data_IF_639890618056
#
_entry.id   IF_639890618056
#
_cell.length_a   1.000
_cell.length_b   1.000
_cell.length_c   1.000
_cell.angle_alpha   90.00
_cell.angle_beta   90.00
_cell.angle_gamma   90.00
#
_symmetry.space_group_name_H-M   'P 1'
#
loop_
_entity.id
_entity.type
_entity.pdbx_description
1 polymer ?
#
# COMPACT_ATOMS: atom_id res chain seq x y z
N UNK A 1 -16.07 -17.45 22.85
CA UNK A 1 -16.31 -16.58 22.04
C UNK A 1 -16.39 -15.21 22.23
N UNK A 2 -15.81 -15.13 23.31
CA UNK A 2 -15.79 -13.24 23.88
C UNK A 2 -14.08 -12.95 23.92
N UNK A 3 -13.15 -13.63 23.25
CA UNK A 3 -11.49 -13.26 23.79
C UNK A 3 -11.21 -13.19 22.60
N UNK A 4 -11.03 -12.96 21.14
CA UNK A 4 -10.73 -12.60 20.31
C UNK A 4 -11.08 -10.25 20.13
N UNK A 5 -12.24 -10.44 20.39
CA UNK A 5 -12.48 -9.03 20.52
C UNK A 5 -12.18 -7.88 21.69
N UNK A 6 -11.35 -8.91 22.33
CA UNK A 6 -10.63 -8.15 23.77
C UNK A 6 -9.26 -7.72 23.54
N UNK A 7 -8.80 -9.45 22.53
CA UNK A 7 -7.41 -8.75 21.87
C UNK A 7 -7.42 -7.48 21.08
N UNK A 8 -7.91 -7.46 20.09
CA UNK A 8 -7.78 -6.17 19.56
C UNK A 8 -8.31 -5.17 20.43
N UNK A 9 -9.16 -4.75 21.31
CA UNK A 9 -9.68 -3.43 21.70
C UNK A 9 -8.48 -3.40 22.31
N UNK A 10 -7.47 -4.10 23.02
CA UNK A 10 -6.34 -4.13 23.93
C UNK A 10 -5.67 -3.38 23.28
N UNK A 11 -5.40 -4.07 22.22
CA UNK A 11 -4.17 -3.36 21.21
C UNK A 11 -4.35 -2.09 21.19
N UNK A 12 -5.61 -1.34 20.72
CA UNK A 12 -5.62 -0.34 19.80
C UNK A 12 -5.73 0.71 21.38
N UNK A 13 -6.20 -0.06 22.75
CA UNK A 13 -6.13 0.97 23.95
C UNK A 13 -4.34 1.12 24.17
N UNK A 14 -3.49 0.54 23.65
CA UNK A 14 -1.97 0.40 23.85
C UNK A 14 -1.69 1.31 23.48
N UNK A 15 -2.01 1.55 22.09
CA UNK A 15 -1.58 2.36 20.78
C UNK A 15 -2.00 3.94 21.49
N UNK A 16 -2.99 4.19 21.44
CA UNK A 16 -3.74 5.50 22.22
C UNK A 16 -3.02 5.63 23.25
N UNK A 17 -2.81 4.96 24.46
CA UNK A 17 -2.30 5.09 26.06
C UNK A 17 -0.78 5.53 25.22
N UNK A 18 0.22 5.10 24.81
CA UNK A 18 1.02 5.35 23.88
C UNK A 18 1.54 6.91 23.29
N UNK A 19 0.64 6.82 22.80
CA UNK A 19 0.55 8.30 21.86
C UNK A 19 0.04 9.52 22.44
N UNK A 20 -0.30 8.99 24.01
CA UNK A 20 -1.17 10.04 24.82
C UNK A 20 0.47 10.33 25.89
N UNK A 21 1.05 9.38 25.71
CA UNK A 21 2.44 9.55 26.45
C UNK A 21 3.12 10.60 25.56
N UNK A 22 3.38 10.49 24.25
CA UNK A 22 4.52 11.15 23.09
C UNK A 22 3.71 12.49 22.95
N UNK A 23 2.37 12.58 22.89
CA UNK A 23 1.74 14.01 22.74
C UNK A 23 2.10 14.84 24.52
N UNK A 24 1.67 14.06 25.32
CA UNK A 24 1.88 14.92 27.12
C UNK A 24 3.38 15.25 27.32
N UNK A 25 4.14 14.34 26.49
CA UNK A 25 5.92 14.66 26.76
C UNK A 25 6.51 15.66 25.86
N UNK A 26 5.78 16.26 24.73
CA UNK A 26 6.12 16.90 23.78
C UNK A 26 6.72 16.48 22.86
N UNK A 27 7.62 15.04 22.71
CA UNK A 27 8.06 14.56 21.62
C UNK A 27 7.62 14.79 20.33
N UNK A 28 6.21 14.48 20.22
CA UNK A 28 5.31 14.70 18.96
C UNK A 28 4.39 15.42 19.11
N UNK A 29 3.39 16.27 18.20
CA UNK A 29 2.55 17.43 18.42
C UNK A 29 1.04 16.46 17.90
N UNK A 30 1.57 15.67 17.01
CA UNK A 30 0.27 15.03 16.54
C UNK A 30 0.66 13.55 16.07
N UNK A 31 -0.52 12.90 16.20
CA UNK A 31 -0.13 11.20 15.61
C UNK A 31 -1.15 11.46 14.49
N UNK A 32 -0.41 10.49 13.38
CA UNK A 32 -1.35 9.75 12.29
C UNK A 32 -1.72 8.35 12.45
N UNK A 33 -2.53 8.03 12.34
CA UNK A 33 -3.47 6.76 12.57
C UNK A 33 -4.57 7.12 11.52
N UNK A 34 -5.27 5.82 11.99
CA UNK A 34 -6.77 5.74 11.45
C UNK A 34 -7.70 6.29 12.56
N UNK A 35 -8.99 6.74 11.84
CA UNK A 35 -10.33 6.99 12.17
C UNK A 35 -11.05 6.21 11.88
N UNK A 36 -12.16 5.59 12.89
CA UNK A 36 -13.43 4.70 11.85
C UNK A 36 -14.85 6.20 11.31
N UNK A 37 -14.97 5.34 10.16
CA UNK A 37 -16.24 6.25 9.42
C UNK A 37 -17.69 6.35 10.27
N UNK A 38 -18.34 6.14 9.18
CA UNK A 38 -19.56 5.99 9.42
C UNK A 38 -19.88 4.65 10.02
N UNK A 39 -19.45 3.58 9.33
CA UNK A 39 -19.45 2.01 9.80
C UNK A 39 -18.30 1.70 10.33
N UNK A 40 -18.56 0.38 11.11
CA UNK A 40 -17.16 0.05 11.90
C UNK A 40 -15.83 -0.35 10.97
N UNK A 41 -16.32 -1.21 9.61
CA UNK A 41 -15.17 -1.44 8.41
C UNK A 41 -14.92 0.08 7.70
N UNK A 42 -15.07 0.99 7.53
CA UNK A 42 -15.05 2.48 7.22
C UNK A 42 -13.82 3.11 7.68
N UNK A 43 -12.63 2.82 7.73
CA UNK A 43 -11.48 3.53 8.45
C UNK A 43 -10.64 4.44 7.09
N UNK A 44 -10.04 5.31 7.55
CA UNK A 44 -9.44 6.29 7.17
C UNK A 44 -8.21 7.30 7.83
N UNK A 45 -7.35 7.19 6.83
CA UNK A 45 -6.40 7.86 7.97
C UNK A 45 -6.23 9.19 8.47
N UNK A 46 -6.45 9.40 10.04
CA UNK A 46 -6.68 10.93 10.10
C UNK A 46 -5.13 10.86 11.07
N UNK A 47 -5.02 12.43 11.37
CA UNK A 47 -4.53 13.27 12.25
C UNK A 47 -5.02 13.24 13.28
N UNK A 48 -4.21 12.85 14.61
CA UNK A 48 -4.97 13.37 16.21
C UNK A 48 -3.62 14.32 16.97
N UNK A 49 -4.37 14.95 17.48
CA UNK A 49 -3.97 15.41 18.66
C UNK A 49 -4.62 15.08 20.19
N UNK A 50 -3.90 15.74 21.52
CA UNK A 50 -4.44 15.30 22.58
C UNK A 50 -6.41 15.71 22.74
N UNK A 51 -5.97 16.41 22.21
CA UNK A 51 -8.27 16.69 21.94
C UNK A 51 -8.58 15.26 21.44
N UNK A 52 -8.28 14.52 20.37
CA UNK A 52 -9.30 13.40 19.76
C UNK A 52 -8.70 12.65 19.47
N UNK A 53 -7.33 12.13 20.35
CA UNK A 53 -6.42 10.88 19.96
C UNK A 53 -7.64 9.50 20.58
N UNK A 54 -8.53 9.53 21.52
CA UNK A 54 -9.04 8.44 21.58
C UNK A 54 -10.25 8.11 20.61
N UNK A 55 -10.17 9.45 19.31
CA UNK A 55 -10.89 8.38 18.64
C UNK A 55 -10.20 7.05 17.47
N UNK A 56 -8.83 7.54 18.28
CA UNK A 56 -7.88 6.28 17.37
C UNK A 56 -8.25 4.89 17.24
N UNK A 57 -8.23 4.51 16.01
CA UNK A 57 -8.84 2.73 15.98
C UNK A 57 -7.65 1.98 15.20
N UNK A 58 -7.40 0.77 15.68
CA UNK A 58 -6.45 -0.54 14.86
C UNK A 58 -7.25 -1.39 15.17
N UNK A 59 -7.11 -2.26 13.81
CA UNK A 59 -8.02 -3.59 13.84
C UNK A 59 -7.63 -3.54 11.97
N UNK A 60 -9.08 -5.14 11.85
CA UNK A 60 -8.48 -5.69 10.21
C UNK A 60 -9.05 -4.23 9.41
N UNK A 61 -9.94 -3.42 9.45
CA UNK A 61 -10.04 -2.58 8.22
C UNK A 61 -8.89 -1.26 8.48
N UNK A 62 -7.93 -1.27 9.36
CA UNK A 62 -6.87 -0.38 9.28
C UNK A 62 -5.98 -0.34 8.17
N UNK A 63 -6.68 -0.66 7.00
CA UNK A 63 -5.92 -0.99 5.91
C UNK A 63 -5.37 -0.05 4.78
N UNK A 64 -5.24 1.43 4.68
CA UNK A 64 -5.16 2.48 4.32
C UNK A 64 -3.62 2.90 4.84
N UNK A 65 -2.45 2.41 3.57
CA UNK A 65 -1.32 2.85 3.85
C UNK A 65 -0.67 4.41 4.32
N UNK A 66 0.27 4.90 5.39
CA UNK A 66 -0.21 5.98 5.75
C UNK A 66 1.09 6.94 5.51
N UNK A 67 2.14 6.10 4.87
CA UNK A 67 3.38 6.86 4.18
C UNK A 67 3.30 7.72 3.53
N UNK A 68 2.53 7.69 2.30
CA UNK A 68 2.21 9.03 2.05
C UNK A 68 1.90 10.44 2.20
N UNK A 69 0.57 10.43 3.23
CA UNK A 69 0.52 11.54 3.84
C UNK A 69 1.33 12.38 5.02
N UNK A 70 2.38 11.70 5.10
CA UNK A 70 3.50 12.30 5.93
C UNK A 70 4.13 13.41 4.99
N UNK A 71 4.21 13.28 3.52
CA UNK A 71 4.85 13.70 2.57
C UNK A 71 4.45 15.36 2.94
N UNK A 72 3.39 15.24 3.50
CA UNK A 72 2.68 16.92 3.89
C UNK A 72 2.68 17.40 4.82
N UNK A 73 2.69 16.22 6.29
CA UNK A 73 2.47 16.52 7.20
C UNK A 73 4.28 17.10 7.97
N UNK A 74 4.71 16.14 7.16
CA UNK A 74 6.53 16.72 7.91
C UNK A 74 6.67 18.09 7.30
N UNK A 75 5.95 18.94 6.70
CA UNK A 75 6.30 20.37 6.08
C UNK A 75 5.58 21.46 7.23
N UNK A 76 5.14 20.37 8.09
CA UNK A 76 4.23 21.45 9.28
C UNK A 76 5.23 21.51 10.40
N UNK A 77 5.34 22.84 11.04
CA UNK A 77 6.19 22.68 12.44
C UNK A 77 5.90 21.54 13.11
N UNK A 78 6.56 20.93 13.97
CA UNK A 78 6.65 19.91 14.76
C UNK A 78 6.94 18.40 14.62
N UNK A 79 7.11 17.65 15.48
CA UNK A 79 7.03 16.13 14.83
C UNK A 79 6.08 15.21 14.75
N UNK A 80 5.65 14.24 14.10
CA UNK A 80 4.69 13.97 14.20
C UNK A 80 4.60 12.32 14.23
N UNK A 81 3.99 11.08 14.58
CA UNK A 81 4.53 10.25 14.87
C UNK A 81 3.30 9.62 14.00
N UNK A 82 3.56 8.50 13.52
CA UNK A 82 3.00 7.76 12.30
C UNK A 82 3.03 5.99 12.93
N UNK A 83 1.79 5.81 12.98
CA UNK A 83 1.98 3.74 13.24
C UNK A 83 2.06 3.52 12.14
N UNK A 84 3.32 2.21 11.80
CA UNK A 84 3.68 1.54 10.51
C UNK A 84 3.49 0.44 10.68
N UNK A 85 2.69 0.25 9.96
CA UNK A 85 2.72 -1.57 9.62
C UNK A 85 3.93 -2.06 9.11
N UNK A 86 4.74 -3.23 8.79
CA UNK A 86 5.53 -3.63 8.58
C UNK A 86 5.91 -3.65 7.27
N UNK A 87 4.57 -4.02 6.26
CA UNK A 87 4.46 -3.46 4.58
C UNK A 87 4.71 -2.18 4.26
N UNK A 88 4.36 -1.23 5.16
CA UNK A 88 3.96 0.20 5.05
C UNK A 88 5.48 0.74 5.44
N UNK A 89 6.21 0.28 6.31
CA UNK A 89 7.59 0.66 6.69
C UNK A 89 8.64 1.15 5.16
N UNK A 90 8.56 -0.13 4.23
CA UNK A 90 9.51 -0.08 3.09
C UNK A 90 8.95 1.26 2.37
N UNK A 91 7.59 2.12 1.99
CA UNK A 91 7.20 3.23 1.84
C UNK A 91 7.55 4.43 2.54
N UNK A 92 7.81 4.11 3.63
CA UNK A 92 8.13 5.28 4.39
C UNK A 92 9.93 5.16 4.33
N UNK A 93 9.97 4.55 4.12
CA UNK A 93 11.65 4.11 3.65
C UNK A 93 12.04 4.98 2.13
N UNK A 94 11.61 4.55 1.03
CA UNK A 94 11.42 4.85 -0.18
C UNK A 94 11.11 6.59 -0.03
N UNK A 95 9.99 6.72 0.54
CA UNK A 95 9.78 8.30 0.51
C UNK A 95 11.38 9.21 1.62
N UNK A 96 12.09 8.63 2.34
CA UNK A 96 12.96 9.37 3.14
C UNK A 96 14.10 8.97 1.82
N UNK A 97 14.72 7.97 0.80
CA UNK A 97 15.89 8.01 0.07
C UNK A 97 15.42 8.72 -0.92
N UNK A 98 13.62 9.05 -0.96
CA UNK A 98 13.50 10.38 -2.28
C UNK A 98 13.65 11.53 -1.89
N UNK A 99 13.73 12.22 -0.38
CA UNK A 99 14.28 13.22 -0.14
C UNK A 99 12.35 13.93 -0.15
N UNK A 100 11.75 13.12 0.37
CA UNK A 100 10.66 13.22 -0.20
C UNK A 100 9.67 14.09 1.03
N UNK A 101 10.49 13.16 2.75
CA UNK A 101 9.73 13.15 4.15
C UNK A 101 11.34 13.75 4.16
N UNK A 102 11.26 14.27 5.87
CA UNK A 102 12.48 14.41 6.99
C UNK A 102 11.86 13.83 8.14
N UNK A 103 13.03 12.70 7.89
CA UNK A 103 13.45 12.14 9.08
C UNK A 103 13.24 12.24 10.94
N UNK A 104 13.87 13.57 10.76
CA UNK A 104 13.81 14.20 11.78
C UNK A 104 12.20 14.61 12.41
N UNK A 105 11.27 14.46 11.51
CA UNK A 105 10.35 15.07 11.86
C UNK A 105 9.00 14.48 11.87
N UNK A 106 9.74 13.03 12.18
CA UNK A 106 8.88 12.01 12.14
C UNK A 106 9.55 10.89 13.57
N UNK A 107 8.29 10.37 14.32
CA UNK A 107 8.60 9.60 15.29
C UNK A 107 7.85 8.25 14.56
N UNK A 108 7.90 6.66 14.29
CA UNK A 108 7.63 5.98 14.16
C UNK A 108 7.64 5.26 14.82
N UNK A 109 6.15 4.44 14.64
CA UNK A 109 5.79 3.59 16.04
C UNK A 109 5.63 2.03 14.91
N UNK A 110 6.17 1.42 15.45
CA UNK A 110 6.22 0.02 14.24
C UNK A 110 5.14 -1.09 15.18
N UNK A 111 3.78 -1.20 14.65
CA UNK A 111 2.43 -2.13 15.32
C UNK A 111 2.67 -3.24 14.01
N UNK A 112 2.50 -4.54 14.83
CA UNK A 112 2.40 -6.06 13.74
C UNK A 112 0.82 -5.38 12.75
N UNK A 113 1.50 -6.41 11.98
CA UNK A 113 0.49 -6.57 10.95
C UNK A 113 -0.73 -7.66 11.15
N UNK A 114 -2.21 -6.80 11.04
CA UNK A 114 -3.26 -7.41 11.00
C UNK A 114 -3.41 -7.99 9.76
N UNK A 115 -4.34 -9.06 9.89
CA UNK A 115 -5.05 -9.85 8.96
C UNK A 115 -6.20 -8.93 8.13
N UNK A 116 -5.30 -7.90 6.83
CA UNK A 116 -6.49 -6.73 6.43
C UNK A 116 -7.28 -7.35 5.73
N UNK A 117 -8.18 -6.47 5.74
CA UNK A 117 -9.80 -7.29 5.29
C UNK A 117 -9.82 -6.32 3.50
N UNK A 118 -9.68 -6.91 2.65
CA UNK A 118 -10.37 -6.07 1.28
C UNK A 118 -11.76 -6.59 1.05
N UNK A 119 -12.47 -5.00 1.43
CA UNK A 119 -14.17 -5.13 1.30
C UNK A 119 -14.23 -5.24 -0.25
N UNK A 120 -13.71 -5.16 -1.24
CA UNK A 120 -13.66 -5.23 -2.48
C UNK A 120 -13.96 -6.76 -2.49
N UNK A 121 -13.56 -7.56 -2.18
CA UNK A 121 -13.87 -8.68 -2.03
C UNK A 121 -14.83 -9.26 -1.62
N UNK A 122 -15.49 -8.53 -0.38
CA UNK A 122 -17.04 -8.47 -0.30
C UNK A 122 -17.73 -8.10 -0.66
N UNK A 123 -18.35 -6.95 -1.24
CA UNK A 123 -18.86 -6.74 -2.34
C UNK A 123 -18.93 -7.50 -3.64
N UNK A 124 -17.96 -8.37 -4.14
CA UNK A 124 -17.87 -9.06 -5.22
C UNK A 124 -18.45 -10.07 -4.94
N UNK A 125 -18.74 -10.57 -3.16
CA UNK A 125 -19.76 -12.01 -2.97
C UNK A 125 -21.32 -11.26 -3.08
N UNK A 126 -21.41 -10.85 -4.16
CA UNK A 126 -22.89 -9.76 -3.77
C UNK A 126 -23.60 -9.54 -3.07
N UNK A 127 -22.60 -9.68 -1.55
CA UNK A 127 -23.49 -9.09 -0.32
C UNK A 127 -23.78 -7.13 -0.27
N UNK A 128 -25.57 -6.86 -0.16
CA UNK A 128 -26.01 -5.82 -0.63
C UNK A 128 -26.38 -5.16 1.13
N UNK A 129 -26.47 -3.97 1.22
CA UNK A 129 -27.21 -3.04 2.40
C UNK A 129 -26.00 -4.02 3.67
N UNK A 130 -25.00 -3.97 3.90
CA UNK A 130 -24.15 -4.63 4.61
C UNK A 130 -24.24 -3.02 5.76
N UNK A 131 -24.85 -3.79 7.11
CA UNK A 131 -25.06 -2.71 8.40
C UNK A 131 -23.50 -2.95 9.07
N UNK A 132 -22.98 -3.99 9.40
CA UNK A 132 -21.63 -4.31 9.98
C UNK A 132 -20.79 -5.63 9.45
N UNK A 133 -19.45 -5.62 10.14
CA UNK A 133 -18.71 -6.36 9.65
C UNK A 133 -18.21 -7.06 10.94
N UNK A 134 -18.09 -7.87 11.74
CA UNK A 134 -17.31 -8.88 12.66
C UNK A 134 -16.95 -9.76 12.35
N UNK A 135 -15.44 -9.61 13.12
CA UNK A 135 -14.36 -10.72 12.57
C UNK A 135 -13.96 -11.33 13.90
N UNK A 136 -13.38 -12.27 13.38
CA UNK A 136 -12.78 -13.52 14.70
C UNK A 136 -11.57 -13.80 13.72
N UNK A 137 -10.75 -15.23 14.33
CA UNK A 137 -9.32 -15.06 14.25
C UNK A 137 -9.35 -16.02 12.86
N UNK A 138 -10.48 -16.72 12.55
CA UNK A 138 -10.65 -17.55 10.90
C UNK A 138 -11.98 -17.14 9.71
N UNK A 139 -13.18 -16.15 10.87
CA UNK A 139 -14.00 -16.09 10.01
C UNK A 139 -14.28 -14.11 9.91
N UNK A 140 -15.19 -13.67 8.97
CA UNK A 140 -16.18 -12.96 9.26
C UNK A 140 -17.43 -13.25 9.20
N UNK A 141 -18.31 -12.05 9.76
CA UNK A 141 -19.69 -12.36 9.71
C UNK A 141 -20.12 -10.74 9.27
N UNK A 142 -20.15 -11.02 8.18
CA UNK A 142 -21.05 -9.75 7.79
C UNK A 142 -22.70 -9.24 8.11
N UNK A 143 -23.37 -8.55 8.80
CA UNK A 143 -24.25 -8.00 8.74
C UNK A 143 -24.90 -7.30 7.48
N UNK A 144 -26.12 -7.97 6.99
CA UNK A 144 -26.75 -7.00 6.42
C UNK A 144 -28.34 -6.91 6.49
N UNK A 145 -28.67 -5.91 6.00
CA UNK A 145 -30.63 -5.40 5.83
C UNK A 145 -31.13 -7.32 5.21
N UNK A 146 -30.60 -7.78 4.87
CA UNK A 146 -31.03 -9.35 3.98
C UNK A 146 -30.80 -10.35 4.20
N UNK A 147 -29.74 -10.13 5.58
CA UNK A 147 -29.63 -11.69 6.51
C UNK A 147 -27.61 -11.78 6.41
N UNK A 148 -27.71 -12.37 7.58
CA UNK A 148 -25.78 -12.31 7.46
C UNK A 148 -25.57 -13.47 7.01
N UNK A 149 -24.61 -13.15 6.67
CA UNK A 149 -23.75 -14.11 6.01
C UNK A 149 -21.83 -14.49 6.57
N UNK A 150 -21.36 -15.28 7.11
CA UNK A 150 -20.22 -15.99 7.61
C UNK A 150 -19.68 -16.53 6.45
N UNK A 151 -18.22 -16.11 6.16
CA UNK A 151 -17.60 -16.64 5.33
C UNK A 151 -15.80 -16.60 6.13
N UNK A 152 -15.11 -17.61 5.40
CA UNK A 152 -13.83 -17.68 5.85
C UNK A 152 -13.24 -16.42 5.35
N UNK A 153 -11.86 -15.83 6.88
CA UNK A 153 -10.91 -14.48 6.16
C UNK A 153 -10.05 -14.52 5.53
N UNK A 154 -9.61 -15.86 4.90
CA UNK A 154 -8.74 -16.27 4.32
C UNK A 154 -9.03 -15.69 2.76
N UNK A 155 -10.56 -15.53 2.76
CA UNK A 155 -11.70 -15.53 1.27
C UNK A 155 -11.41 -13.50 0.81
N UNK A 156 -10.76 -13.12 2.02
CA UNK A 156 -11.32 -11.67 1.77
C UNK A 156 -10.45 -10.81 2.25
N UNK A 157 -9.25 -11.18 2.31
CA UNK A 157 -7.98 -10.79 3.41
C UNK A 157 -7.02 -10.39 2.16
N UNK A 158 -6.31 -8.74 1.80
CA UNK A 158 -5.95 -7.90 0.75
C UNK A 158 -4.60 -8.77 0.58
N UNK A 159 -4.23 -8.90 -0.66
CA UNK A 159 -3.53 -9.63 -1.44
C UNK A 159 -1.77 -9.34 -0.76
N UNK A 160 -1.58 -8.13 -0.32
CA UNK A 160 -0.41 -7.90 0.78
C UNK A 160 -0.24 -8.61 2.06
N UNK A 161 -1.34 -8.75 2.49
CA UNK A 161 -1.51 -9.79 3.58
C UNK A 161 -1.21 -11.25 3.02
N UNK A 162 -1.45 -11.42 1.66
CA UNK A 162 -1.04 -13.02 1.86
C UNK A 162 0.31 -13.62 0.78
N UNK A 163 0.43 -12.57 0.16
CA UNK A 163 1.44 -12.49 -0.62
C UNK A 163 2.32 -11.48 -1.01
N UNK A 164 2.86 -10.99 0.55
CA UNK A 164 3.39 -9.86 0.83
C UNK A 164 5.44 -9.88 0.59
N UNK A 165 5.42 -8.80 0.40
CA UNK A 165 7.41 -9.14 0.11
C UNK A 165 8.05 -8.87 1.62
N UNK A 166 7.78 -9.02 2.79
CA UNK A 166 8.09 -9.66 4.15
C UNK A 166 7.30 -9.05 5.14
N UNK A 167 7.29 -9.31 6.05
CA UNK A 167 7.02 -9.39 7.19
C UNK A 167 8.01 -8.14 8.92
N UNK A 168 8.92 -8.10 8.41
CA UNK A 168 9.71 -7.36 9.08
C UNK A 168 9.55 -5.87 8.90
N UNK A 169 9.52 -4.99 10.54
CA UNK A 169 9.62 -3.46 10.25
C UNK A 169 11.57 -3.06 9.06
N UNK A 170 11.60 -2.26 8.20
CA UNK A 170 12.43 -1.79 7.71
C UNK A 170 13.20 -0.28 8.77
N UNK A 171 12.32 0.32 8.99
CA UNK A 171 12.49 1.48 9.99
C UNK A 171 11.11 1.69 11.15
N UNK A 172 11.53 1.62 12.65
CA UNK A 172 10.75 2.47 13.12
C UNK A 172 11.85 3.14 14.47
N UNK A 173 11.16 3.54 15.30
CA UNK A 173 11.79 4.65 16.38
C UNK A 173 11.73 3.29 17.44
N UNK A 174 10.64 2.88 18.20
CA UNK A 174 9.99 1.72 18.95
C UNK A 174 8.83 0.84 17.76
N UNK A 175 9.22 -0.80 18.43
CA UNK A 175 7.90 -1.45 18.61
C UNK A 175 7.13 -1.44 19.30
N UNK A 176 5.83 -1.62 19.37
CA UNK A 176 4.32 -1.88 19.90
C UNK A 176 3.65 -2.47 19.54
N UNK A 177 3.25 -3.66 20.40
CA UNK A 177 2.44 -4.60 20.60
C UNK A 177 2.99 -5.70 19.63
N UNK A 178 4.37 -5.83 19.44
CA UNK A 178 5.25 -7.13 18.39
C UNK A 178 6.43 -6.75 18.88
N UNK A 179 7.19 -7.78 18.65
CA UNK A 179 8.60 -7.95 18.72
C UNK A 179 9.42 -8.58 17.50
N UNK A 180 10.84 -7.89 17.42
CA UNK A 180 11.54 -8.23 16.54
C UNK A 180 11.73 -9.97 15.84
N UNK A 181 11.52 -10.54 16.75
CA UNK A 181 11.64 -12.34 16.85
C UNK A 181 10.29 -12.85 16.38
N UNK A 182 8.93 -12.08 16.69
CA UNK A 182 7.63 -12.23 16.20
C UNK A 182 7.73 -11.79 14.96
N UNK A 183 8.14 -10.43 14.32
CA UNK A 183 8.29 -10.50 12.75
C UNK A 183 9.40 -11.24 11.51
N UNK A 184 10.30 -12.25 12.68
CA UNK A 184 11.05 -13.38 11.71
C UNK A 184 10.18 -14.25 10.86
N UNK A 185 9.10 -14.52 11.67
CA UNK A 185 8.59 -15.81 11.44
C UNK A 185 7.92 -16.22 10.09
N UNK A 186 7.27 -15.09 9.43
CA UNK A 186 6.62 -15.16 8.18
C UNK A 186 7.27 -14.98 7.10
N UNK A 187 8.47 -15.36 6.18
CA UNK A 187 9.07 -14.90 5.11
C UNK A 187 9.06 -15.59 3.73
N UNK A 188 7.87 -16.08 3.98
CA UNK A 188 7.25 -16.71 2.78
C UNK A 188 6.79 -16.06 1.81
N UNK A 189 7.34 -15.68 0.64
CA UNK A 189 7.28 -14.66 -0.29
C UNK A 189 7.17 -15.56 -1.86
N UNK A 190 6.93 -16.80 -1.66
CA UNK A 190 6.77 -17.61 -3.12
C UNK A 190 6.05 -17.32 -3.87
N UNK A 191 4.79 -17.31 -2.97
CA UNK A 191 3.78 -16.86 -3.83
C UNK A 191 3.27 -15.37 -4.49
N UNK A 192 4.39 -14.35 -4.06
CA UNK A 192 3.99 -13.07 -4.69
C UNK A 192 3.85 -12.95 -5.96
N UNK A 193 4.23 -13.82 -6.83
CA UNK A 193 4.37 -13.43 -8.32
C UNK A 193 3.28 -14.54 -9.06
N UNK A 194 2.66 -15.61 -8.42
CA UNK A 194 1.81 -16.28 -8.72
C UNK A 194 0.78 -15.80 -9.84
N UNK A 195 -0.15 -14.87 -9.22
CA UNK A 195 -0.98 -14.45 -10.33
C UNK A 195 -0.36 -13.53 -11.42
N UNK A 196 0.78 -12.97 -11.51
CA UNK A 196 1.49 -12.51 -12.75
C UNK A 196 1.95 -13.35 -13.01
N UNK A 197 2.47 -14.60 -12.78
CA UNK A 197 2.70 -16.00 -13.83
C UNK A 197 2.01 -16.44 -14.62
N UNK A 198 0.37 -16.32 -14.11
CA UNK A 198 -0.78 -16.32 -14.69
C UNK A 198 -0.76 -16.06 -15.88
N UNK A 199 -0.89 -14.61 -16.07
CA UNK A 199 -1.03 -13.56 -16.95
C UNK A 199 0.44 -13.60 -18.13
N UNK A 200 1.39 -13.85 -17.24
CA UNK A 200 2.65 -14.26 -18.45
C UNK A 200 2.39 -15.07 -19.04
N UNK A 201 1.93 -16.33 -18.50
CA UNK A 201 1.77 -17.76 -19.16
C UNK A 201 0.84 -17.30 -20.50
N UNK A 202 -0.72 -16.35 -20.51
CA UNK A 202 -1.42 -16.06 -21.70
C UNK A 202 -0.41 -15.56 -22.85
N UNK A 203 -0.52 -15.89 -24.03
CA UNK A 203 -0.09 -15.70 -25.15
C UNK A 203 -0.53 -13.72 -25.18
N UNK A 204 0.43 -13.83 -26.22
CA UNK A 204 0.22 -12.04 -26.17
C UNK A 204 -0.49 -11.32 -27.09
N UNK A 205 -1.56 -12.00 -27.56
CA UNK A 205 -3.12 -11.45 -27.62
C UNK A 205 -4.22 -11.67 -26.84
N UNK A 206 -4.07 -12.58 -25.88
CA UNK A 206 -4.98 -12.86 -24.77
C UNK A 206 -4.64 -11.98 -23.53
N UNK A 207 -2.85 -11.74 -23.23
CA UNK A 207 -2.21 -10.67 -22.49
C UNK A 207 -3.23 -9.44 -22.66
N UNK A 208 -2.79 -9.05 -23.97
CA UNK A 208 -3.53 -7.67 -24.43
C UNK A 208 -4.68 -7.50 -24.35
N UNK A 209 -5.75 -8.13 -24.61
CA UNK A 209 -6.94 -8.48 -24.40
C UNK A 209 -7.05 -8.62 -22.79
N UNK A 210 -6.85 -8.87 -21.88
CA UNK A 210 -7.07 -9.14 -20.59
C UNK A 210 -6.57 -7.34 -20.54
N UNK A 211 -5.63 -6.74 -20.37
CA UNK A 211 -5.55 -5.74 -19.81
C UNK A 211 -6.14 -4.57 -20.76
N UNK A 212 -6.63 -4.80 -22.07
CA UNK A 212 -7.43 -3.56 -22.43
C UNK A 212 -8.67 -4.02 -21.48
N UNK A 213 -8.90 -4.80 -21.21
CA UNK A 213 -10.58 -5.28 -20.70
C UNK A 213 -10.34 -4.51 -19.29
N UNK A 214 -9.43 -4.63 -18.36
CA UNK A 214 -9.19 -4.13 -17.06
C UNK A 214 -9.47 -2.28 -17.00
N UNK A 215 -7.91 -2.18 -17.87
CA UNK A 215 -7.93 -0.74 -17.99
C UNK A 215 -8.80 0.11 -18.20
N UNK A 216 -9.79 -0.79 -19.12
CA UNK A 216 -10.97 0.28 -20.02
C UNK A 216 -12.11 0.24 -19.10
N UNK A 217 -12.35 -0.04 -17.98
CA UNK A 217 -12.87 0.02 -16.38
C UNK A 217 -12.99 1.06 -16.34
N UNK A 218 -11.85 2.20 -15.91
CA UNK A 218 -10.60 3.39 -15.58
C UNK A 218 -11.68 4.67 -16.13
N UNK A 219 -11.98 5.03 -15.08
CA UNK A 219 -12.73 6.52 -14.82
C UNK A 219 -12.32 7.36 -14.49
N UNK A 220 -10.95 7.54 -14.38
CA UNK A 220 -9.76 8.52 -14.59
C UNK A 220 -10.02 9.25 -13.54
N UNK A 221 -10.60 8.50 -12.23
CA UNK A 221 -10.80 9.33 -10.77
C UNK A 221 -9.32 9.63 -10.08
N UNK A 222 -8.17 8.98 -10.61
CA UNK A 222 -6.67 9.47 -9.95
C UNK A 222 -6.71 9.16 -8.95
N UNK A 223 -7.54 8.18 -7.87
CA UNK A 223 -7.66 7.61 -6.24
C UNK A 223 -6.17 6.98 -6.54
N UNK A 224 -5.96 5.80 -7.49
CA UNK A 224 -4.40 4.93 -7.36
C UNK A 224 -3.24 6.55 -7.58
N UNK A 225 -3.06 7.40 -8.57
CA UNK A 225 -2.16 8.23 -8.26
C UNK A 225 -1.62 9.16 -6.94
N UNK A 226 -2.85 9.65 -6.66
CA UNK A 226 -3.18 9.93 -4.83
C UNK A 226 -2.43 9.73 -3.92
N UNK A 227 -2.76 8.04 -3.77
CA UNK A 227 -2.52 7.47 -2.51
C UNK A 227 -1.29 6.64 -2.65
N UNK A 228 -0.68 6.51 -4.20
CA UNK A 228 0.51 5.90 -4.32
C UNK A 228 1.89 6.54 -3.44
N UNK A 229 2.71 6.20 -2.62
CA UNK A 229 3.71 7.12 -1.96
C UNK A 229 4.78 7.07 -2.92
N UNK A 230 5.11 6.47 -3.90
CA UNK A 230 5.86 6.35 -5.35
C UNK A 230 5.63 7.78 -5.82
N UNK A 231 4.41 8.35 -6.34
CA UNK A 231 3.69 9.27 -6.78
C UNK A 231 3.77 10.69 -6.22
N UNK A 232 4.88 11.54 -5.84
CA UNK A 232 5.61 11.97 -5.07
C UNK A 232 5.52 13.77 -5.82
N UNK A 233 5.43 13.86 -7.35
CA UNK A 233 5.78 15.04 -8.11
C UNK A 233 4.78 16.41 -7.57
N UNK A 234 5.31 17.49 -7.42
CA UNK A 234 4.71 18.44 -7.37
C UNK A 234 3.67 18.95 -8.46
N UNK A 235 4.33 19.04 -9.58
CA UNK A 235 3.29 18.95 -10.65
C UNK A 235 3.32 17.96 -11.44
N UNK A 236 1.96 16.95 -11.88
CA UNK A 236 2.25 15.54 -12.68
C UNK A 236 2.37 15.87 -13.62
N UNK A 237 2.95 15.04 -15.32
CA UNK A 237 2.85 15.35 -16.57
C UNK A 237 1.30 14.88 -16.92
N UNK A 238 0.27 14.19 -16.33
CA UNK A 238 -0.92 14.51 -16.23
C UNK A 238 -1.60 15.30 -15.68
N UNK A 239 -0.91 16.50 -14.97
CA UNK A 239 -2.12 17.67 -14.64
C UNK A 239 -1.24 18.96 -15.63
N UNK A 240 -0.12 18.56 -16.20
CA UNK A 240 0.26 19.61 -17.03
C UNK A 240 -0.39 19.91 -18.30
N UNK A 241 -0.97 21.28 -18.46
CA UNK A 241 -1.82 21.38 -19.76
C UNK A 241 -0.99 21.52 -20.81
N UNK A 242 0.79 21.85 -20.78
CA UNK A 242 1.83 22.03 -21.79
C UNK A 242 2.43 20.63 -22.21
N UNK A 243 2.48 19.64 -21.44
CA UNK A 243 2.12 17.73 -21.73
C UNK A 243 0.99 17.83 -23.05
N UNK A 244 0.33 18.51 -23.06
CA UNK A 244 -0.81 17.68 -24.40
C UNK A 244 -1.48 15.81 -23.71
N UNK A 245 -0.89 16.00 -22.18
CA UNK A 245 -1.41 14.77 -21.85
C UNK A 245 -2.74 14.96 -20.52
N UNK A 246 -3.71 14.57 -21.18
CA UNK A 246 -5.08 14.97 -20.88
C UNK A 246 -5.18 14.19 -19.13
N UNK A 247 -5.42 15.32 -18.01
CA UNK A 247 -5.91 14.61 -17.01
C UNK A 247 -7.29 14.00 -17.27
N UNK A 248 -7.62 14.50 -18.17
CA UNK A 248 -9.65 13.99 -18.03
C UNK A 248 -9.59 12.80 -18.54
N UNK A 249 -10.84 12.16 -18.18
CA UNK A 249 -11.70 11.05 -18.46
C UNK A 249 -11.53 10.89 -19.99
N UNK A 250 -11.31 10.03 -20.42
CA UNK A 250 -11.42 9.59 -22.22
C UNK A 250 -12.19 8.60 -22.23
N UNK A 251 -12.55 8.80 -23.42
CA UNK A 251 -13.60 7.95 -23.97
C UNK A 251 -12.81 6.61 -24.81
N UNK A 252 -11.55 6.99 -25.16
CA UNK A 252 -10.96 5.92 -26.10
C UNK A 252 -9.74 4.95 -24.64
N UNK A 253 -10.25 3.91 -24.99
CA UNK A 253 -9.19 2.90 -24.43
C UNK A 253 -8.01 2.94 -24.66
N UNK A 254 -7.27 3.34 -25.84
CA UNK A 254 -5.82 3.74 -25.68
C UNK A 254 -5.28 4.78 -25.11
N UNK A 255 -5.87 5.73 -24.95
CA UNK A 255 -5.85 6.57 -23.73
C UNK A 255 -5.58 6.05 -21.99
N UNK A 256 -6.71 5.65 -22.12
CA UNK A 256 -6.83 4.74 -20.58
C UNK A 256 -5.47 3.76 -20.25
N UNK A 257 -4.75 2.94 -21.57
CA UNK A 257 -4.04 1.91 -21.50
C UNK A 257 -2.69 2.75 -20.74
N UNK A 258 -2.62 3.85 -21.58
CA UNK A 258 -1.21 4.87 -21.95
C UNK A 258 -1.72 5.34 -21.05
N UNK A 259 -2.28 5.57 -19.82
CA UNK A 259 -2.29 6.74 -19.12
C UNK A 259 -1.71 5.36 -17.34
N UNK A 260 -2.32 4.35 -17.45
CA UNK A 260 -1.83 3.11 -16.58
C UNK A 260 -0.35 2.99 -17.50
N UNK A 261 -0.07 2.81 -17.82
CA UNK A 261 1.03 2.17 -18.46
C UNK A 261 2.42 3.13 -18.19
N UNK A 262 1.97 4.41 -18.38
CA UNK A 262 2.89 5.74 -18.71
C UNK A 262 3.15 5.67 -16.89
N UNK A 263 2.40 5.91 -15.90
CA UNK A 263 2.00 5.82 -14.58
C UNK A 263 3.31 4.64 -14.36
N UNK A 264 2.90 3.13 -14.67
CA UNK A 264 3.74 1.95 -14.05
C UNK A 264 4.78 2.38 -14.29
N UNK A 265 5.51 2.77 -15.13
CA UNK A 265 7.24 3.36 -16.03
C UNK A 265 7.44 4.15 -14.69
N UNK A 266 6.69 5.29 -14.75
CA UNK A 266 6.76 6.22 -13.34
C UNK A 266 7.51 5.47 -11.93
N UNK A 267 7.10 4.32 -11.83
CA UNK A 267 7.04 3.99 -10.31
C UNK A 267 8.01 2.64 -10.47
N UNK A 268 8.58 2.37 -11.86
CA UNK A 268 9.14 1.47 -11.53
C UNK A 268 10.36 1.66 -11.13
N UNK A 269 11.14 0.77 -10.49
CA UNK A 269 12.48 0.80 -9.71
C UNK A 269 11.94 1.58 -8.08
N UNK A 270 10.69 2.12 -8.10
CA UNK A 270 9.98 2.89 -6.73
C UNK A 270 9.05 2.44 -5.85
N UNK A 271 8.27 1.49 -7.00
CA UNK A 271 7.55 1.13 -6.04
C UNK A 271 7.58 -0.06 -5.07
N UNK A 272 7.05 0.12 -4.13
CA UNK A 272 7.07 -0.82 -3.14
C UNK A 272 6.36 -2.33 -3.10
N UNK A 273 5.48 -2.30 -3.16
CA UNK A 273 4.39 -3.11 -3.96
C UNK A 273 3.55 -3.39 -2.80
N UNK A 274 3.19 -1.99 -1.69
CA UNK A 274 2.19 -1.42 -0.96
C UNK A 274 0.34 -2.15 -1.44
N UNK A 275 0.05 -2.61 -3.17
CA UNK A 275 -1.29 -2.76 -3.39
C UNK A 275 -2.39 -1.38 -3.04
N UNK A 276 -1.87 -0.65 -2.64
CA UNK A 276 -2.74 0.84 -2.32
C UNK A 276 -3.56 1.28 -3.51
N UNK A 277 -2.79 1.11 -4.49
CA UNK A 277 -3.49 1.84 -6.27
C UNK A 277 -4.26 0.09 -6.60
N UNK A 278 -4.43 -0.82 -5.98
CA UNK A 278 -5.44 -1.42 -6.55
C UNK A 278 -6.58 -1.34 -5.27
N UNK A 279 -6.45 -1.39 -3.99
CA UNK A 279 -7.50 -1.23 -2.76
C UNK A 279 -8.24 -0.11 -3.04
N UNK A 280 -7.67 1.00 -3.33
CA UNK A 280 -8.87 2.17 -3.94
C UNK A 280 -9.55 2.07 -4.71
N UNK A 281 -9.33 1.28 -6.14
CA UNK A 281 -9.49 1.54 -7.45
C UNK A 281 -11.47 1.50 -7.66
N UNK A 282 -12.06 2.18 -7.72
CA UNK A 282 -13.58 2.26 -7.20
C UNK A 282 -13.85 0.84 -8.62
N UNK A 283 -13.44 0.95 -9.25
CA UNK A 283 -13.37 -0.26 -10.83
C UNK A 283 -12.78 -1.42 -10.30
N UNK A 284 -12.39 -1.74 -9.48
CA UNK A 284 -11.68 -2.64 -9.23
C UNK A 284 -10.66 -3.57 -10.03
N UNK A 285 -9.61 -2.42 -10.69
CA UNK A 285 -8.28 -2.46 -11.57
C UNK A 285 -7.49 -3.29 -10.65
N UNK A 286 -6.79 -4.20 -11.04
CA UNK A 286 -5.77 -5.03 -10.50
C UNK A 286 -4.51 -4.15 -11.20
N UNK A 287 -4.10 -3.18 -10.70
CA UNK A 287 -3.16 -2.13 -11.08
C UNK A 287 -1.95 -2.57 -10.23
N UNK A 288 -2.15 -3.01 -9.46
CA UNK A 288 -0.55 -3.40 -8.40
C UNK A 288 0.21 -4.68 -8.76
N UNK A 289 -0.25 -5.19 -10.03
CA UNK A 289 0.23 -6.45 -10.85
C UNK A 289 0.90 -6.05 -12.29
N UNK A 290 0.80 -4.30 -13.15
CA UNK A 290 1.27 -3.92 -13.84
C UNK A 290 2.16 -3.36 -12.96
N UNK A 291 2.13 -3.33 -11.96
CA UNK A 291 3.83 -2.28 -10.86
C UNK A 291 4.53 -3.83 -10.44
N UNK A 292 3.96 -4.73 -10.45
CA UNK A 292 4.63 -6.05 -9.54
C UNK A 292 5.32 -6.49 -10.87
N UNK A 293 5.08 -6.78 -11.89
CA UNK A 293 5.88 -6.71 -13.28
C UNK A 293 6.96 -6.27 -13.53
N UNK A 294 7.03 -4.74 -13.44
CA UNK A 294 8.37 -4.47 -12.99
C UNK A 294 9.32 -4.76 -12.23
N UNK A 295 8.76 -5.18 -10.97
CA UNK A 295 9.36 -5.55 -9.82
C UNK A 295 10.13 -7.13 -9.88
N UNK A 296 9.05 -8.15 -10.61
CA UNK A 296 9.86 -9.16 -11.26
C UNK A 296 10.91 -9.31 -12.36
N UNK A 297 10.33 -8.27 -12.98
CA UNK A 297 11.74 -7.97 -14.71
C UNK A 297 12.63 -7.57 -13.93
N UNK A 298 12.87 -6.73 -12.65
CA UNK A 298 14.45 -5.94 -12.26
C UNK A 298 15.00 -7.25 -11.32
N UNK A 299 14.51 -8.27 -10.69
CA UNK A 299 14.77 -9.40 -9.75
C UNK A 299 15.39 -9.98 -10.77
N UNK A 300 14.73 -10.55 -11.65
CA UNK A 300 15.30 -11.29 -13.25
C UNK A 300 16.39 -10.86 -13.98
N UNK A 301 16.36 -9.51 -13.95
CA UNK A 301 17.45 -9.06 -15.25
C UNK A 301 19.00 -8.55 -14.11
N UNK A 302 18.33 -7.86 -13.08
CA UNK A 302 19.37 -7.09 -12.39
C UNK A 302 19.78 -7.55 -11.17
N UNK A 303 19.25 -8.65 -10.36
CA UNK A 303 19.40 -9.24 -9.39
C UNK A 303 18.44 -8.78 -8.29
N UNK A 304 18.36 -9.54 -6.71
CA UNK A 304 17.12 -9.19 -5.84
C UNK A 304 17.23 -7.70 -5.29
N UNK A 305 16.54 -6.96 -5.50
CA UNK A 305 16.06 -5.65 -5.30
C UNK A 305 14.68 -5.65 -5.05
N UNK A 306 14.33 -4.72 -3.89
CA UNK A 306 13.18 -4.10 -3.06
C UNK A 306 13.21 -2.99 -2.44
N UNK A 307 12.30 -2.03 -3.78
CA UNK A 307 12.45 -0.65 -3.07
C UNK A 307 12.04 -0.54 -1.71
N UNK A 308 12.75 0.47 -0.90
CA UNK A 308 12.80 0.83 0.70
C UNK A 308 12.77 -0.05 1.39
N UNK A 309 13.59 -1.69 0.98
CA UNK A 309 14.44 -2.19 1.86
C UNK A 309 15.51 -1.60 2.62
N UNK A 310 16.33 -1.10 1.95
CA UNK A 310 17.41 -0.08 2.30
C UNK A 310 17.50 1.19 1.99
N UNK A 311 18.09 1.83 3.24
CA UNK A 311 17.91 3.09 3.12
C UNK A 311 18.92 3.42 2.57
N UNK A 312 18.66 4.80 1.07
CA UNK A 312 19.51 5.53 0.34
C UNK A 312 19.81 4.33 -0.79
N UNK A 313 19.14 3.04 -0.80
CA UNK A 313 19.78 2.24 -2.05
C UNK A 313 19.12 3.05 -3.44
N UNK A 314 19.74 2.94 -4.52
CA UNK A 314 19.26 2.91 -5.72
C UNK A 314 18.82 1.54 -6.40
N UNK A 315 17.57 2.23 -7.39
CA UNK A 315 16.91 1.17 -8.11
C UNK A 315 17.41 0.90 -9.36
N UNK A 316 17.84 -0.05 -9.81
CA UNK A 316 18.40 -0.59 -10.66
C UNK A 316 17.78 0.60 -12.24
N UNK A 317 16.63 0.79 -12.52
CA UNK A 317 16.07 1.56 -13.37
C UNK A 317 16.26 2.94 -13.17
N UNK A 318 16.52 3.66 -12.59
CA UNK A 318 16.45 4.77 -11.65
C UNK A 318 17.71 5.32 -11.61
N UNK A 319 18.75 4.70 -11.68
CA UNK A 319 20.36 4.57 -11.20
C UNK A 319 21.18 4.10 -12.74
N UNK A 320 22.56 4.14 -12.82
CA UNK A 320 23.46 3.98 -13.48
C UNK A 320 24.59 3.92 -12.78
N UNK A 321 25.25 2.85 -13.64
CA UNK A 321 27.00 2.74 -12.86
C UNK A 321 27.80 2.83 -14.38
N UNK A 322 29.06 3.26 -14.16
CA UNK A 322 29.98 3.07 -15.19
C UNK A 322 30.53 1.63 -15.81
N UNK A 323 29.89 0.49 -15.17
CA UNK A 323 30.23 -0.87 -15.25
C UNK A 323 28.71 -1.28 -15.77
N UNK A 324 27.48 -1.15 -16.30
CA UNK A 324 26.08 -1.45 -16.22
C UNK A 324 26.20 -1.17 -17.82
N UNK A 325 25.88 -2.57 -18.58
CA UNK A 325 26.12 -2.75 -19.91
C UNK A 325 25.17 -1.92 -20.66
N UNK A 326 25.33 -0.96 -21.73
CA UNK A 326 25.02 -0.46 -22.68
C UNK A 326 23.98 -1.00 -23.11
N UNK A 327 22.44 -0.57 -23.36
CA UNK A 327 21.39 -0.60 -23.36
C UNK A 327 21.21 -1.60 -24.85
N UNK A 328 21.76 -1.22 -26.07
CA UNK A 328 22.14 -1.95 -27.23
C UNK A 328 22.97 -3.21 -26.92
N UNK A 329 23.86 -3.11 -26.56
CA UNK A 329 24.50 -4.97 -26.08
C UNK A 329 23.29 -5.82 -25.40
N UNK A 330 22.41 -5.57 -24.59
CA UNK A 330 21.37 -6.11 -24.49
C UNK A 330 20.50 -6.47 -25.29
N UNK A 331 20.02 -5.87 -26.21
CA UNK A 331 19.00 -5.62 -27.63
C UNK A 331 19.46 -6.37 -28.21
N UNK A 332 20.93 -7.22 -28.47
CA UNK A 332 21.92 -7.29 -29.67
C UNK A 332 22.36 -9.19 -29.11
N UNK A 333 21.37 -9.48 -27.93
CA UNK A 333 21.33 -10.51 -27.23
C UNK A 333 23.23 -10.99 -26.95
N UNK A 334 23.75 -10.02 -26.42
CA UNK A 334 25.09 -9.97 -25.74
C UNK A 334 26.28 -9.96 -26.49
N UNK A 335 26.08 -9.95 -27.86
CA UNK A 335 27.17 -10.16 -28.53
C UNK A 335 28.24 -8.94 -28.53
N UNK A 336 28.77 -8.11 -27.48
CA UNK A 336 30.31 -7.64 -27.24
C UNK A 336 31.27 -8.31 -28.16
#
# INVERSE_FOLDING_TARGET
MQETGGYKMQRTNEIIARAKELLASGEVNRVLGWRKGEYSYDQSPAVFTESNIDELVYDDFSTPNLSKYLVKETLKEGKIAVLMKPSDSYSLNQLLTEHRVKRENIYVIGIPAESEIDLRKIEALGVKGITDIETDETSITIKSIYGDKTIAKSDVLLDRSMNGKGTKHVIYDELLCCTEDEEAVNEDTTSRFDELKKIEAMSSDERYEFWRSELSKCIRCNACRKVCPACTCRTCVFDNPDSQVDAKANTTTFEENMFHIIRAFHVAGRCTDCGECSRVCPQNIPLHLLNRKFIKDMNENYGEYQAGAVEGSRAPLVSFTTEDIEPNAISDGGKA
#
